data_IF_100029805656
#
_entry.id   IF_100029805656
#
_cell.length_a   1.000
_cell.length_b   1.000
_cell.length_c   1.000
_cell.angle_alpha   90.00
_cell.angle_beta   90.00
_cell.angle_gamma   90.00
#
_symmetry.space_group_name_H-M   'P 1'
#
loop_
_entity.id
_entity.type
_entity.pdbx_description
1 polymer ?
#
# COMPACT_ATOMS: atom_id res chain seq x y z
N UNK A 1 1.31 3.46 -7.84
CA UNK A 1 2.71 3.68 -6.91
C UNK A 1 4.13 3.66 -7.65
N UNK A 2 4.39 3.11 -8.69
CA UNK A 2 5.25 4.04 -9.51
C UNK A 2 5.54 4.80 -10.81
N UNK A 3 4.35 4.39 -11.67
CA UNK A 3 4.05 5.34 -12.81
C UNK A 3 3.34 6.58 -12.57
N UNK A 4 2.86 6.83 -11.02
CA UNK A 4 1.56 7.97 -10.99
C UNK A 4 0.27 7.58 -11.01
N UNK A 5 -0.33 6.39 -11.74
CA UNK A 5 -1.36 6.01 -12.18
C UNK A 5 -2.33 5.64 -10.74
N UNK A 6 -3.41 6.23 -10.66
CA UNK A 6 -4.49 5.45 -9.96
C UNK A 6 -4.58 4.00 -9.75
N UNK A 7 -5.03 3.91 -8.63
CA UNK A 7 -5.22 2.19 -8.21
C UNK A 7 -6.40 1.60 -7.98
N UNK A 8 -7.22 1.17 -8.52
CA UNK A 8 -8.65 0.40 -8.54
C UNK A 8 -8.25 -1.01 -8.57
N UNK A 9 -8.83 -1.25 -6.93
CA UNK A 9 -8.67 -2.70 -6.81
C UNK A 9 -9.36 -3.58 -5.37
N UNK A 10 -10.09 -4.72 -5.69
CA UNK A 10 -10.55 -5.36 -4.71
C UNK A 10 -10.05 -5.31 -3.43
N UNK A 11 -10.88 -5.13 -2.62
CA UNK A 11 -10.21 -5.63 -0.93
C UNK A 11 -9.94 -6.68 -0.90
N UNK A 12 -8.55 -7.01 -0.53
CA UNK A 12 -7.96 -8.27 -0.09
C UNK A 12 -7.44 -8.10 1.37
N UNK A 13 -7.57 -8.94 2.21
CA UNK A 13 -6.35 -8.65 3.09
C UNK A 13 -4.81 -8.59 2.80
N UNK A 14 -4.17 -9.39 1.62
CA UNK A 14 -2.88 -8.97 1.24
C UNK A 14 -2.37 -7.60 0.43
N UNK A 15 -3.85 -7.05 -0.04
CA UNK A 15 -3.80 -5.77 -0.37
C UNK A 15 -3.43 -4.94 0.40
N UNK A 16 -4.05 -4.89 1.66
CA UNK A 16 -4.21 -4.25 2.73
C UNK A 16 -2.60 -3.95 3.16
N UNK A 17 -1.11 -4.24 3.28
CA UNK A 17 -0.02 -4.31 3.78
C UNK A 17 0.56 -3.30 2.71
N UNK A 18 0.01 -3.06 1.48
CA UNK A 18 0.60 -2.23 0.60
C UNK A 18 0.01 -1.18 0.43
N UNK A 19 -1.70 -1.03 0.50
CA UNK A 19 -2.53 -0.22 -0.06
C UNK A 19 -3.60 -0.46 1.01
N UNK A 20 -4.13 1.50 1.19
CA UNK A 20 -5.43 1.71 2.11
C UNK A 20 -5.99 3.00 1.11
N UNK A 21 -6.92 3.50 2.23
CA UNK A 21 -7.91 4.26 2.10
C UNK A 21 -7.78 5.29 1.36
N UNK A 22 -6.25 5.88 1.68
CA UNK A 22 -6.02 7.32 1.22
C UNK A 22 -4.95 6.85 0.07
N UNK A 23 -4.87 5.99 -0.29
CA UNK A 23 -3.56 5.23 -1.60
C UNK A 23 -4.36 4.48 -2.51
N UNK A 24 -5.60 4.15 -2.78
CA UNK A 24 -6.21 3.09 -3.57
C UNK A 24 -7.87 3.52 -3.62
N UNK A 25 -8.37 3.04 -4.68
CA UNK A 25 -9.43 2.97 -4.31
C UNK A 25 -10.60 1.57 -4.30
N UNK A 26 -10.65 1.03 -3.11
CA UNK A 26 -11.08 -0.03 -2.99
C UNK A 26 -12.33 -0.69 -3.61
N UNK A 27 -12.88 -1.37 -3.86
CA UNK A 27 -14.15 -2.25 -4.31
C UNK A 27 -14.10 -3.71 -3.75
N UNK A 28 -15.70 -4.04 -4.09
CA UNK A 28 -15.52 -5.26 -3.29
C UNK A 28 -15.32 -6.23 -4.22
N UNK A 29 -14.69 -7.15 -3.67
CA UNK A 29 -14.48 -8.56 -4.13
C UNK A 29 -15.33 -9.11 -5.13
N UNK A 30 -15.21 -9.83 -5.93
CA UNK A 30 -16.09 -10.75 -7.11
C UNK A 30 -17.04 -9.92 -7.37
N UNK A 31 -16.66 -8.57 -7.20
CA UNK A 31 -18.00 -7.88 -8.01
C UNK A 31 -17.54 -7.09 -9.27
N UNK A 32 -18.27 -7.55 -9.99
CA UNK A 32 -17.90 -6.48 -11.42
C UNK A 32 -18.71 -5.58 -11.50
N UNK A 33 -20.03 -5.09 -10.47
CA UNK A 33 -20.81 -3.78 -10.81
C UNK A 33 -19.48 -3.01 -10.13
N UNK A 34 -19.41 -3.73 -8.71
CA UNK A 34 -18.36 -2.48 -7.70
C UNK A 34 -16.73 -2.34 -8.46
N UNK A 35 -16.38 -3.05 -9.23
CA UNK A 35 -15.85 -2.50 -10.20
C UNK A 35 -15.73 -1.70 -11.02
N UNK A 36 -16.60 -1.44 -11.55
CA UNK A 36 -17.25 -0.50 -12.77
C UNK A 36 -17.20 0.63 -12.40
N UNK A 37 -18.05 0.63 -11.07
CA UNK A 37 -18.01 1.78 -10.20
C UNK A 37 -17.02 2.26 -9.61
N UNK A 38 -15.72 1.99 -9.12
CA UNK A 38 -14.72 1.90 -8.66
C UNK A 38 -13.83 2.75 -10.01
N UNK A 39 -14.08 1.83 -11.25
CA UNK A 39 -12.92 2.84 -12.90
C UNK A 39 -13.98 3.53 -12.77
N UNK A 40 -14.80 3.81 -12.92
CA UNK A 40 -16.13 5.36 -12.66
C UNK A 40 -15.74 6.92 -11.92
N UNK A 41 -15.63 6.15 -11.00
CA UNK A 41 -15.03 7.25 -9.69
C UNK A 41 -13.83 8.00 -9.78
N UNK A 42 -12.49 6.84 -10.05
CA UNK A 42 -11.47 7.77 -10.96
C UNK A 42 -11.25 8.35 -12.06
N UNK A 43 -12.29 8.16 -12.95
CA UNK A 43 -12.32 9.12 -14.42
C UNK A 43 -13.17 10.26 -13.99
N UNK A 44 -14.30 10.10 -13.54
CA UNK A 44 -15.39 11.21 -12.87
C UNK A 44 -14.38 12.26 -12.34
N UNK A 45 -13.57 12.04 -11.10
CA UNK A 45 -13.25 12.71 -9.74
C UNK A 45 -11.00 12.54 -10.36
N UNK A 46 -11.14 13.20 -11.37
CA UNK A 46 -9.70 13.19 -11.94
C UNK A 46 -8.53 13.69 -11.30
N UNK A 47 -8.98 14.71 -9.81
CA UNK A 47 -8.13 15.71 -9.10
C UNK A 47 -8.59 14.65 -7.84
N UNK A 48 -9.05 14.08 -7.39
CA UNK A 48 -8.97 13.22 -6.22
C UNK A 48 -8.32 11.86 -6.60
N UNK A 49 -8.67 11.34 -7.99
CA UNK A 49 -7.79 10.15 -8.44
C UNK A 49 -6.04 10.21 -8.48
N UNK A 50 -5.97 11.22 -8.65
CA UNK A 50 -4.24 11.99 -8.79
C UNK A 50 -3.76 12.17 -7.66
N UNK A 51 -4.42 12.75 -6.62
CA UNK A 51 -4.19 12.58 -4.99
C UNK A 51 -3.69 11.78 -4.85
N UNK A 52 -4.75 10.30 -4.44
CA UNK A 52 -4.18 8.95 -4.43
C UNK A 52 -3.42 8.40 -5.03
N UNK A 53 -2.91 8.44 -6.52
CA UNK A 53 -2.13 7.92 -7.16
C UNK A 53 -0.76 8.71 -6.85
N UNK A 54 -0.60 9.83 -6.51
CA UNK A 54 1.13 10.85 -5.79
C UNK A 54 0.94 10.25 -4.50
N UNK A 55 0.19 9.91 -3.36
CA UNK A 55 0.26 9.54 -1.72
C UNK A 55 0.64 7.67 -2.78
N UNK A 56 0.17 6.83 -3.41
CA UNK A 56 0.73 5.38 -3.88
C UNK A 56 1.98 5.71 -3.94
N UNK A 57 2.49 6.56 -5.00
CA UNK A 57 4.08 6.94 -5.24
C UNK A 57 4.76 7.23 -4.25
N UNK A 58 4.52 8.46 -3.06
CA UNK A 58 5.00 8.54 -1.93
C UNK A 58 5.01 7.35 -1.14
N UNK A 59 4.55 6.70 -0.80
CA UNK A 59 4.14 5.22 -0.03
C UNK A 59 5.26 4.27 -1.01
N UNK A 60 4.94 4.02 -1.71
CA UNK A 60 6.06 2.95 -2.41
C UNK A 60 7.52 2.99 -2.53
N UNK A 61 7.73 4.29 -1.83
CA UNK A 61 9.53 4.64 -1.61
C UNK A 61 9.69 3.91 -0.41
N UNK A 62 8.45 3.69 0.71
CA UNK A 62 8.84 2.84 1.89
C UNK A 62 9.20 1.23 1.65
N UNK A 63 8.76 0.91 0.32
CA UNK A 63 9.20 -0.36 0.59
C UNK A 63 10.12 -0.63 -0.42
N UNK A 64 11.32 0.08 -0.61
CA UNK A 64 12.69 -0.04 -1.20
C UNK A 64 13.69 -1.07 -0.40
N UNK A 65 14.25 -1.88 -1.61
CA UNK A 65 14.55 -3.08 -0.72
C UNK A 65 15.42 -2.68 -0.09
N UNK A 66 16.37 -1.42 0.05
CA UNK A 66 17.16 -0.50 1.04
C UNK A 66 16.64 -0.52 2.17
N UNK A 67 15.21 -0.11 2.34
CA UNK A 67 14.06 -0.12 3.80
C UNK A 67 14.07 -0.74 4.32
N UNK A 68 13.32 -1.68 3.39
CA UNK A 68 12.76 -3.12 4.15
C UNK A 68 14.19 -4.06 4.81
N UNK A 69 15.50 -4.25 3.99
CA UNK A 69 16.46 -4.64 4.61
C UNK A 69 16.55 -4.14 6.18
N UNK A 70 17.07 -2.91 5.95
CA UNK A 70 17.56 -1.82 7.00
C UNK A 70 16.19 -2.43 8.52
N UNK A 71 14.75 -2.59 7.77
CA UNK A 71 13.64 -3.39 8.72
C UNK A 71 13.92 -4.01 9.51
N UNK A 72 14.48 -5.39 8.97
CA UNK A 72 14.68 -6.55 8.97
C UNK A 72 15.87 -6.83 9.72
N UNK A 73 16.91 -6.33 9.64
CA UNK A 73 18.03 -6.20 10.29
C UNK A 73 18.30 -5.57 11.53
N UNK A 74 17.97 -4.55 11.48
CA UNK A 74 18.03 -3.41 13.06
C UNK A 74 17.55 -4.76 13.98
N UNK A 75 16.44 -4.91 14.29
CA UNK A 75 16.15 -5.59 15.19
C UNK A 75 17.42 -6.63 15.65
N UNK A 76 17.81 -7.87 14.79
CA UNK A 76 18.82 -8.93 14.79
C UNK A 76 20.48 -7.96 15.51
N UNK A 77 20.66 -6.67 14.99
CA UNK A 77 21.70 -6.44 15.81
C UNK A 77 21.71 -5.57 16.92
N UNK A 78 20.72 -5.29 17.23
CA UNK A 78 19.98 -4.06 18.80
C UNK A 78 18.95 -4.96 19.77
N UNK A 79 19.04 -6.12 19.86
CA UNK A 79 18.53 -7.22 20.23
C UNK A 79 19.29 -7.76 22.13
N UNK A 80 18.86 -7.19 22.88
CA UNK A 80 19.30 -7.00 23.95
C UNK A 80 20.16 -8.49 23.95
N UNK A 81 21.33 -9.16 24.76
CA UNK A 81 21.52 -10.23 24.53
C UNK A 81 20.99 -10.99 26.17
N UNK A 82 20.04 -12.18 25.64
CA UNK A 82 19.72 -12.86 26.25
C UNK A 82 20.60 -13.25 27.29
N UNK A 83 20.74 -12.28 29.10
CA UNK A 83 21.20 -12.88 29.97
C UNK A 83 20.38 -14.12 30.80
N UNK A 84 21.07 -15.33 30.64
CA UNK A 84 21.02 -16.49 30.95
C UNK A 84 21.47 -16.00 32.57
N UNK A 85 20.18 -15.79 33.07
CA UNK A 85 20.45 -15.89 34.32
C UNK A 85 20.67 -17.25 35.34
N UNK A 86 21.59 -17.82 35.44
CA UNK A 86 21.49 -19.09 36.29
C UNK A 86 21.64 -19.12 37.40
#
# INVERSE_FOLDING_TARGET
MLTKNPIVTPEFEATRDVLNAENAIFVEPENIASLVSGIRKAWEDREHAQQLAQRAYSDSRHYSFKQVIATLINPIFNCPKRTTST
#
